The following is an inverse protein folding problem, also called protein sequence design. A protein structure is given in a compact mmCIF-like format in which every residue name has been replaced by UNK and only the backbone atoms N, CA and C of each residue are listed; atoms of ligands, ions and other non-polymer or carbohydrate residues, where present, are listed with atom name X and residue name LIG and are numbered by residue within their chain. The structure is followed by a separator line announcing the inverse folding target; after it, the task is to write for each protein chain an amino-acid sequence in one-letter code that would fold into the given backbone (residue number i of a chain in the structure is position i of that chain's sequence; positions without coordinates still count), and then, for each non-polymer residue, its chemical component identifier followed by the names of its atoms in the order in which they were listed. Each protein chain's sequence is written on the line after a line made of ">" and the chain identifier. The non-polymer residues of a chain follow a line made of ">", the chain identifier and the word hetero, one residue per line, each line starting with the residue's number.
data_IF_823970545837
#
_entry.id   IF_823970545837
#
_cell.length_a   1.000
_cell.length_b   1.000
_cell.length_c   1.000
_cell.angle_alpha   90.00
_cell.angle_beta   90.00
_cell.angle_gamma   90.00
#
_symmetry.space_group_name_H-M   'P 1'
#
loop_
_entity.id
_entity.type
_entity.pdbx_description
1 polymer ?
#
# COMPACT_ATOMS: atom_id res chain seq x y z
N UNK A 1 -0.02 -37.72 -13.92
CA UNK A 1 0.88 -36.43 -13.62
C UNK A 1 -0.77 -35.60 -13.05
N UNK A 2 -0.97 -34.98 -11.85
CA UNK A 2 -1.26 -34.56 -11.37
C UNK A 2 -0.85 -32.67 -11.15
N UNK A 3 -1.71 -31.78 -11.76
CA UNK A 3 -1.17 -30.53 -11.37
C UNK A 3 -1.51 -30.02 -10.40
N UNK A 4 -0.80 -29.00 -9.70
CA UNK A 4 -0.76 -27.90 -8.90
C UNK A 4 -1.47 -26.59 -9.04
N UNK A 5 -2.66 -26.70 -8.54
CA UNK A 5 -3.53 -25.82 -8.66
C UNK A 5 -3.93 -24.09 -7.61
N UNK A 6 -3.28 -23.68 -8.17
CA UNK A 6 -3.40 -22.49 -7.47
C UNK A 6 -4.62 -21.50 -7.70
N UNK A 7 -5.51 -21.66 -6.14
CA UNK A 7 -6.63 -21.43 -6.19
C UNK A 7 -7.32 -19.75 -5.03
N UNK A 8 -7.39 -18.95 -6.48
CA UNK A 8 -7.23 -17.37 -5.88
C UNK A 8 -9.28 -17.36 -5.37
N UNK A 9 -8.82 -17.50 -3.81
CA UNK A 9 -10.02 -16.74 -3.37
C UNK A 9 -9.78 -15.62 -2.43
N UNK A 10 -11.54 -14.90 -2.51
CA UNK A 10 -11.35 -13.39 -2.27
C UNK A 10 -12.25 -13.64 -0.64
N UNK A 11 -11.37 -13.41 0.31
CA UNK A 11 -11.75 -13.28 1.67
C UNK A 11 -11.42 -11.77 2.32
N UNK A 12 -12.67 -11.43 2.89
CA UNK A 12 -12.76 -10.09 3.76
C UNK A 12 -12.30 -11.00 4.76
N UNK A 13 -11.06 -10.59 6.03
CA UNK A 13 -10.54 -10.99 7.24
C UNK A 13 -11.19 -9.74 8.29
N UNK A 14 -11.55 -10.38 9.77
CA UNK A 14 -10.47 -9.33 10.69
C UNK A 14 -9.29 -9.25 10.44
N UNK A 15 -8.77 -8.06 10.64
CA UNK A 15 -7.17 -7.61 10.51
C UNK A 15 -6.81 -8.78 10.93
N UNK A 16 -5.41 -9.42 10.47
CA UNK A 16 -4.84 -10.46 11.15
C UNK A 16 -3.65 -9.51 11.99
N UNK A 17 -3.25 -10.28 13.17
CA UNK A 17 -2.84 -9.53 14.35
C UNK A 17 -1.44 -8.83 13.80
N UNK A 18 -1.41 -9.27 12.43
CA UNK A 18 -0.01 -8.42 11.84
C UNK A 18 -1.12 -8.05 10.60
N UNK A 19 -0.98 -6.62 10.22
CA UNK A 19 -1.38 -6.03 8.99
C UNK A 19 -0.21 -6.24 7.74
N UNK A 20 -0.89 -7.09 6.36
CA UNK A 20 -0.33 -7.45 5.40
C UNK A 20 -0.17 -8.70 5.12
N UNK A 21 -1.37 -9.73 6.05
CA UNK A 21 -0.67 -11.32 5.71
C UNK A 21 -1.54 -11.92 4.09
N UNK A 22 -1.10 -12.27 3.24
CA UNK A 22 -1.35 -12.96 2.44
C UNK A 22 -1.23 -13.90 2.82
N UNK A 23 -2.46 -14.93 3.17
CA UNK A 23 -2.46 -16.31 3.58
C UNK A 23 -2.55 -17.19 2.63
N UNK A 24 -1.09 -17.62 2.73
CA UNK A 24 -0.57 -18.63 1.88
C UNK A 24 -0.16 -19.47 3.31
N UNK A 25 -1.24 -20.67 3.11
CA UNK A 25 -1.19 -21.91 4.11
C UNK A 25 -0.39 -22.70 3.06
N UNK A 26 0.48 -23.46 3.38
CA UNK A 26 1.49 -24.40 3.26
C UNK A 26 0.84 -25.90 3.63
N UNK A 27 0.58 -25.65 5.07
CA UNK A 27 -0.09 -26.98 5.92
C UNK A 27 -1.69 -26.96 5.59
N UNK A 28 -2.05 -28.12 4.83
CA UNK A 28 -3.42 -29.21 4.42
C UNK A 28 -4.53 -28.67 4.67
N UNK A 29 -4.99 -29.24 3.45
CA UNK A 29 -6.60 -28.80 2.59
C UNK A 29 -7.54 -28.70 3.84
N UNK A 30 -7.38 -29.33 4.93
CA UNK A 30 -8.48 -29.33 6.26
C UNK A 30 -8.70 -27.93 6.88
N UNK A 31 -7.57 -26.62 6.80
CA UNK A 31 -7.62 -25.40 7.90
C UNK A 31 -7.88 -24.01 6.69
N UNK A 32 -8.12 -24.03 5.46
CA UNK A 32 -8.69 -22.68 5.19
C UNK A 32 -9.85 -22.46 5.80
N UNK A 33 -10.34 -22.41 6.83
CA UNK A 33 -11.36 -21.75 7.61
C UNK A 33 -10.96 -20.43 7.67
N UNK A 34 -11.23 -19.53 6.69
CA UNK A 34 -11.39 -18.58 7.17
C UNK A 34 -12.64 -17.76 7.20
N UNK A 35 -12.45 -17.49 8.85
CA UNK A 35 -14.00 -17.16 9.77
C UNK A 35 -13.97 -15.59 9.25
N UNK A 36 -14.74 -14.65 8.24
CA UNK A 36 -15.05 -13.87 7.65
C UNK A 36 -15.93 -12.97 8.91
N UNK A 37 -15.22 -12.55 9.46
CA UNK A 37 -15.92 -10.92 10.22
C UNK A 37 -16.72 -10.89 9.23
N UNK A 38 -18.45 -10.95 8.67
CA UNK A 38 -19.15 -10.37 7.75
C UNK A 38 -19.34 -9.05 8.32
N UNK A 39 -18.90 -7.66 7.54
CA UNK A 39 -19.59 -6.62 7.37
C UNK A 39 -21.39 -6.96 7.66
N UNK A 40 -21.80 -6.17 8.59
CA UNK A 40 -23.36 -6.17 9.03
C UNK A 40 -24.45 -5.93 8.03
N UNK A 41 -24.71 -6.61 7.54
CA UNK A 41 -25.34 -6.22 5.84
C UNK A 41 -24.68 -6.22 5.05
N UNK A 42 -23.52 -6.54 4.84
CA UNK A 42 -23.16 -7.31 2.97
C UNK A 42 -22.64 -8.53 2.88
N UNK A 43 -23.03 -9.48 2.04
CA UNK A 43 -22.54 -10.68 1.53
C UNK A 43 -22.10 -10.41 0.81
N UNK A 44 -20.78 -11.31 0.39
CA UNK A 44 -20.19 -11.28 -0.57
C UNK A 44 -21.04 -12.13 -1.86
N UNK A 45 -20.39 -11.61 -3.04
CA UNK A 45 -21.10 -12.40 -4.28
C UNK A 45 -19.79 -12.81 -5.24
N UNK A 46 -20.22 -13.66 -5.81
CA UNK A 46 -19.00 -14.18 -7.10
C UNK A 46 -18.39 -13.22 -7.96
N UNK A 47 -17.27 -13.08 -8.17
CA UNK A 47 -16.84 -12.05 -9.27
C UNK A 47 -16.25 -12.90 -10.46
N UNK A 48 -15.59 -12.27 -11.44
CA UNK A 48 -14.70 -12.59 -12.49
C UNK A 48 -13.52 -11.77 -12.86
N UNK A 49 -12.27 -12.35 -12.85
CA UNK A 49 -11.28 -11.52 -13.44
C UNK A 49 -10.63 -12.17 -14.83
N UNK A 50 -9.87 -11.60 -15.76
CA UNK A 50 -9.35 -12.06 -16.42
C UNK A 50 -8.15 -12.20 -16.07
N UNK A 51 -7.26 -13.05 -16.35
CA UNK A 51 -5.55 -13.72 -15.93
C UNK A 51 -5.21 -12.93 -17.48
N UNK A 52 -4.40 -12.08 -17.27
CA UNK A 52 -3.34 -11.34 -18.42
C UNK A 52 -1.98 -11.49 -18.33
N UNK A 53 -1.52 -12.38 -17.31
CA UNK A 53 -0.12 -13.00 -16.81
C UNK A 53 0.51 -13.28 -15.50
N UNK A 54 1.12 -14.38 -15.91
CA UNK A 54 1.36 -15.25 -14.70
C UNK A 54 3.11 -15.22 -15.04
N UNK A 55 4.09 -14.55 -14.28
CA UNK A 55 5.50 -15.01 -14.56
C UNK A 55 5.95 -15.35 -12.96
N UNK A 56 6.73 -16.61 -13.61
CA UNK A 56 7.64 -17.21 -12.34
C UNK A 56 8.94 -16.64 -12.37
N UNK A 57 9.74 -16.29 -11.50
CA UNK A 57 10.43 -15.75 -11.00
C UNK A 57 11.35 -16.78 -10.48
N UNK A 58 12.45 -17.64 -11.07
CA UNK A 58 13.20 -18.62 -10.25
C UNK A 58 14.37 -17.67 -9.18
N UNK A 59 15.13 -18.79 -8.54
CA UNK A 59 15.73 -18.23 -7.25
C UNK A 59 16.75 -18.05 -7.97
N UNK A 60 17.38 -18.06 -9.07
CA UNK A 60 18.30 -17.93 -9.94
C UNK A 60 18.69 -16.57 -10.74
N UNK A 61 17.08 -16.34 -10.44
CA UNK A 61 16.92 -14.72 -11.47
C UNK A 61 16.63 -15.24 -13.11
N UNK A 62 15.83 -16.65 -13.22
CA UNK A 62 15.31 -17.25 -14.40
C UNK A 62 13.85 -16.77 -14.21
N UNK A 63 13.32 -16.27 -15.51
CA UNK A 63 11.85 -15.99 -15.33
C UNK A 63 10.73 -16.99 -16.44
N UNK A 64 10.10 -17.23 -15.88
CA UNK A 64 9.47 -18.35 -16.83
C UNK A 64 7.71 -17.55 -16.91
N UNK A 65 7.21 -16.96 -18.58
CA UNK A 65 6.19 -16.85 -18.58
C UNK A 65 5.31 -17.74 -18.61
N UNK A 66 4.33 -18.26 -17.84
CA UNK A 66 3.03 -18.93 -18.22
C UNK A 66 2.09 -18.44 -18.99
N UNK A 67 1.87 -18.79 -20.20
CA UNK A 67 0.58 -18.93 -21.07
C UNK A 67 -0.57 -18.42 -20.94
N UNK A 68 -1.24 -17.21 -20.41
CA UNK A 68 -2.89 -17.35 -20.20
C UNK A 68 -3.88 -18.26 -20.55
N UNK A 69 -3.07 -18.95 -22.10
CA UNK A 69 -4.11 -19.42 -23.32
C UNK A 69 -4.01 -20.89 -22.98
N UNK A 70 -3.81 -21.42 -21.58
CA UNK A 70 -3.29 -22.63 -21.14
C UNK A 70 -4.74 -23.11 -20.28
N UNK A 71 -5.36 -21.69 -19.70
CA UNK A 71 -5.91 -21.65 -18.64
C UNK A 71 -7.15 -21.83 -19.36
N UNK A 72 -8.72 -21.88 -19.04
CA UNK A 72 -9.65 -21.77 -18.99
C UNK A 72 -10.32 -20.81 -21.17
N UNK A 73 -10.63 -21.25 -21.51
CA UNK A 73 -10.92 -20.33 -22.73
C UNK A 73 -11.39 -19.08 -22.57
N UNK A 74 -10.52 -18.16 -22.64
CA UNK A 74 -10.61 -16.87 -23.11
C UNK A 74 -9.88 -16.00 -21.42
N UNK A 75 -9.40 -16.93 -20.44
CA UNK A 75 -8.40 -16.37 -19.37
C UNK A 75 -9.28 -15.98 -18.33
N UNK A 76 -10.68 -16.23 -18.39
CA UNK A 76 -11.77 -15.95 -17.57
C UNK A 76 -11.71 -16.83 -16.07
N UNK A 77 -11.21 -16.14 -14.88
CA UNK A 77 -11.24 -17.03 -13.85
C UNK A 77 -12.90 -16.50 -13.33
N UNK A 78 -13.08 -16.98 -12.18
CA UNK A 78 -14.35 -17.23 -11.52
C UNK A 78 -13.50 -16.83 -10.17
N UNK A 79 -14.24 -15.72 -9.48
CA UNK A 79 -13.92 -15.16 -8.21
C UNK A 79 -15.34 -15.56 -7.26
N UNK A 80 -14.98 -16.89 -6.39
CA UNK A 80 -15.90 -17.46 -6.09
C UNK A 80 -15.70 -17.45 -4.57
N UNK A 81 -16.52 -16.84 -3.69
CA UNK A 81 -16.75 -17.35 -2.01
C UNK A 81 -17.05 -18.40 -2.05
N UNK A 82 -17.44 -19.63 -2.59
CA UNK A 82 -17.37 -20.63 -2.64
C UNK A 82 -15.75 -21.22 -3.23
N UNK A 83 -15.57 -22.58 -2.68
CA UNK A 83 -14.43 -23.42 -2.85
C UNK A 83 -13.80 -23.60 -4.40
N UNK A 84 -14.88 -23.71 -5.17
CA UNK A 84 -15.50 -24.10 -6.53
C UNK A 84 -14.78 -23.19 -7.62
N UNK A 85 -12.92 -23.11 -7.54
CA UNK A 85 -12.23 -22.16 -8.21
C UNK A 85 -11.56 -22.58 -9.51
N UNK A 86 -11.72 -21.94 -10.50
CA UNK A 86 -10.51 -22.54 -11.71
C UNK A 86 -9.39 -22.38 -11.30
N UNK A 87 -8.35 -23.48 -11.09
CA UNK A 87 -7.08 -23.06 -10.84
C UNK A 87 -6.21 -22.89 -11.80
N UNK A 88 -5.15 -22.26 -11.58
CA UNK A 88 -3.73 -22.12 -12.57
C UNK A 88 -2.61 -22.76 -12.12
N UNK A 89 -2.55 -23.68 -13.14
CA UNK A 89 -1.08 -24.77 -13.10
C UNK A 89 0.07 -24.16 -13.50
N UNK A 90 1.17 -24.30 -12.42
CA UNK A 90 2.31 -23.89 -12.42
C UNK A 90 3.42 -24.95 -12.53
N UNK A 91 4.14 -24.61 -13.74
CA UNK A 91 5.31 -25.63 -14.39
C UNK A 91 5.89 -25.50 -12.89
N UNK A 92 6.77 -27.11 -12.72
CA UNK A 92 7.24 -27.66 -11.56
C UNK A 92 8.49 -26.88 -11.42
N UNK A 93 8.93 -26.71 -10.04
CA UNK A 93 10.13 -25.67 -10.03
C UNK A 93 10.07 -25.27 -8.29
N UNK A 94 11.22 -24.65 -8.55
CA UNK A 94 11.44 -23.94 -6.97
C UNK A 94 11.45 -22.33 -7.39
N UNK A 95 10.14 -21.53 -7.15
CA UNK A 95 10.10 -20.21 -7.52
C UNK A 95 10.39 -19.28 -6.42
N UNK A 96 11.18 -18.25 -6.28
CA UNK A 96 11.57 -17.04 -5.17
C UNK A 96 10.60 -16.03 -5.35
N UNK A 97 9.82 -15.75 -6.35
CA UNK A 97 9.05 -14.91 -7.02
C UNK A 97 7.62 -15.14 -8.20
N UNK A 98 6.69 -14.41 -7.87
CA UNK A 98 5.57 -14.63 -8.46
C UNK A 98 4.78 -13.09 -9.11
N UNK A 99 4.73 -12.73 -9.96
CA UNK A 99 3.93 -11.86 -10.72
C UNK A 99 2.63 -12.29 -11.46
N UNK A 100 1.67 -12.12 -10.84
CA UNK A 100 0.32 -12.27 -11.31
C UNK A 100 -0.42 -10.79 -11.89
N UNK A 101 -1.36 -10.67 -12.98
CA UNK A 101 -1.94 -9.56 -13.58
C UNK A 101 -3.01 -9.79 -13.70
N UNK A 102 -3.80 -9.39 -13.59
CA UNK A 102 -5.43 -9.62 -13.60
C UNK A 102 -5.82 -8.30 -14.26
N UNK A 103 -6.72 -8.47 -15.69
CA UNK A 103 -7.42 -7.09 -16.05
C UNK A 103 -9.36 -7.89 -15.73
N UNK A 104 -9.81 -6.72 -16.18
CA UNK A 104 -11.03 -6.47 -16.23
C UNK A 104 -11.98 -7.08 -14.97
N UNK A 105 -11.53 -7.38 -13.58
CA UNK A 105 -11.78 -7.36 -12.76
C UNK A 105 -13.48 -7.01 -12.00
N UNK A 106 -14.23 -8.14 -11.91
CA UNK A 106 -15.61 -7.19 -11.35
C UNK A 106 -16.02 -8.42 -10.35
N UNK A 107 -16.36 -7.25 -9.12
CA UNK A 107 -16.49 -7.85 -8.00
C UNK A 107 -18.14 -7.74 -7.59
N UNK A 108 -18.98 -8.81 -7.34
CA UNK A 108 -20.09 -8.45 -6.95
C UNK A 108 -20.03 -8.47 -5.34
N UNK A 109 -20.78 -7.57 -4.35
CA UNK A 109 -21.44 -7.52 -3.47
C UNK A 109 -23.11 -7.59 -2.84
N UNK A 110 -23.23 -8.26 -2.19
CA UNK A 110 -24.66 -8.40 -1.91
C UNK A 110 -24.83 -7.38 -0.93
N UNK A 111 -25.87 -6.31 -0.87
CA UNK A 111 -26.36 -5.73 0.28
C UNK A 111 -27.85 -5.72 0.37
N UNK A 112 -28.28 -5.14 1.45
CA UNK A 112 -29.09 -5.28 1.99
C UNK A 112 -30.33 -4.42 0.74
N UNK A 113 -29.73 -3.47 -0.03
CA UNK A 113 -30.78 -2.50 -0.86
C UNK A 113 -30.09 -3.18 -2.69
N UNK A 114 -29.16 -4.03 -2.30
CA UNK A 114 -29.24 -4.52 -3.82
C UNK A 114 -27.55 -5.47 -3.60
N UNK A 115 -27.36 -5.36 -5.27
CA UNK A 115 -25.73 -6.03 -5.46
C UNK A 115 -25.13 -4.84 -5.95
N UNK A 116 -23.74 -4.29 -5.35
CA UNK A 116 -22.94 -3.57 -5.72
C UNK A 116 -21.88 -4.35 -6.75
N UNK A 117 -21.51 -3.91 -7.70
CA UNK A 117 -20.39 -4.60 -8.71
C UNK A 117 -19.33 -3.79 -8.66
N UNK A 118 -17.61 -3.69 -8.18
CA UNK A 118 -16.82 -2.98 -8.31
C UNK A 118 -16.37 -3.71 -9.37
N UNK A 119 -15.88 -2.35 -10.85
CA UNK A 119 -14.48 -3.19 -11.89
C UNK A 119 -13.94 -2.60 -11.81
N UNK A 120 -12.70 -3.17 -11.61
CA UNK A 120 -10.92 -2.86 -11.66
C UNK A 120 -10.36 -3.48 -12.98
N UNK A 121 -9.64 -2.34 -13.38
CA UNK A 121 -9.07 -2.47 -14.34
C UNK A 121 -8.14 -3.23 -14.57
N UNK A 122 -7.29 -3.30 -13.54
CA UNK A 122 -6.17 -4.07 -14.12
C UNK A 122 -5.20 -4.51 -11.85
N UNK A 123 -5.26 -5.52 -11.73
CA UNK A 123 -4.87 -6.03 -10.60
C UNK A 123 -3.18 -6.26 -10.41
N UNK A 124 -2.15 -6.35 -10.26
CA UNK A 124 -0.56 -6.76 -10.40
C UNK A 124 -0.27 -6.97 -8.92
N UNK A 125 -0.22 -8.46 -8.49
CA UNK A 125 0.30 -8.87 -7.37
C UNK A 125 1.56 -9.51 -7.63
N UNK A 126 2.37 -9.02 -6.98
CA UNK A 126 3.89 -9.41 -6.81
C UNK A 126 4.11 -9.83 -5.64
N UNK A 127 4.49 -10.97 -5.22
CA UNK A 127 4.82 -12.01 -4.93
C UNK A 127 6.26 -12.03 -4.28
N UNK A 128 6.91 -11.08 -3.84
CA UNK A 128 8.78 -11.19 -3.71
C UNK A 128 9.03 -11.67 -2.42
N UNK A 129 9.82 -12.49 -1.91
CA UNK A 129 10.47 -13.29 -0.46
C UNK A 129 9.04 -13.73 0.10
N UNK A 130 9.40 -14.52 0.65
CA UNK A 130 9.18 -15.83 1.45
C UNK A 130 9.45 -17.60 1.25
N UNK A 131 9.31 -18.50 2.23
CA UNK A 131 10.00 -19.46 1.73
C UNK A 131 9.59 -20.00 -0.04
N UNK A 132 10.37 -20.21 -0.36
CA UNK A 132 10.51 -20.54 -1.88
C UNK A 132 9.34 -21.54 -2.06
N UNK A 133 8.83 -21.16 -3.15
CA UNK A 133 7.38 -21.95 -3.79
C UNK A 133 7.64 -22.97 -4.91
N UNK A 134 7.73 -24.30 -3.73
CA UNK A 134 8.30 -25.48 -4.24
C UNK A 134 6.95 -25.91 -5.10
N UNK A 135 6.91 -26.16 -6.14
CA UNK A 135 6.25 -26.63 -7.22
C UNK A 135 6.69 -27.97 -7.29
N UNK A 136 6.55 -29.16 -6.51
CA UNK A 136 6.49 -30.52 -6.69
C UNK A 136 5.80 -31.19 -7.55
N UNK A 137 5.75 -32.14 -8.91
CA UNK A 137 5.01 -32.56 -9.71
C UNK A 137 4.34 -34.45 -8.40
N UNK A 138 5.64 -34.57 -7.95
CA UNK A 138 5.61 -35.86 -7.09
C UNK A 138 5.22 -36.25 -5.57
N UNK A 139 4.80 -35.25 -4.60
CA UNK A 139 4.51 -34.28 -3.52
C UNK A 139 3.04 -34.47 -3.34
N UNK A 140 2.08 -33.93 -4.59
CA UNK A 140 1.06 -33.53 -4.63
C UNK A 140 -0.16 -34.53 -4.45
N UNK A 141 -0.19 -35.76 -4.40
CA UNK A 141 -0.89 -36.82 -4.56
C UNK A 141 -2.08 -37.25 -3.27
N UNK A 142 -1.78 -36.33 -2.44
CA UNK A 142 -2.42 -36.33 -1.43
C UNK A 142 -2.68 -34.71 -0.82
N UNK A 143 -1.82 -33.93 -0.88
CA UNK A 143 -2.01 -32.48 -0.61
C UNK A 143 -1.72 -31.55 -1.38
N UNK A 144 -3.11 -31.10 -2.48
CA UNK A 144 -2.69 -29.70 -2.80
C UNK A 144 -2.77 -28.40 -2.35
N UNK A 145 -1.27 -28.18 -2.48
CA UNK A 145 -1.31 -26.89 -1.83
C UNK A 145 -2.25 -25.49 -2.55
N UNK A 146 -2.95 -24.74 -1.72
CA UNK A 146 -3.83 -23.62 -2.48
C UNK A 146 -3.40 -22.25 -1.93
N UNK A 147 -3.31 -22.03 -2.94
CA UNK A 147 -3.01 -19.71 -2.53
C UNK A 147 -4.22 -19.05 -2.81
N UNK A 148 -4.27 -18.34 -2.05
CA UNK A 148 -5.81 -17.55 -2.16
C UNK A 148 -5.23 -15.93 -1.69
N UNK A 149 -6.08 -14.78 -2.91
CA UNK A 149 -5.76 -13.66 -2.45
C UNK A 149 -6.80 -12.83 -1.70
N UNK A 150 -6.95 -12.52 -0.65
CA UNK A 150 -7.45 -11.99 0.76
C UNK A 150 -7.73 -10.66 0.39
N UNK A 151 -8.07 -10.03 0.06
CA UNK A 151 -8.55 -8.33 0.74
C UNK A 151 -9.40 -8.28 1.58
N UNK A 152 -8.27 -8.13 2.46
CA UNK A 152 -8.64 -7.54 4.19
C UNK A 152 -8.51 -6.41 4.05
N UNK A 153 -9.91 -5.80 4.41
CA UNK A 153 -10.53 -4.74 5.70
C UNK A 153 -11.91 -4.46 5.31
N UNK A 154 -12.90 -4.98 6.25
CA UNK A 154 -14.31 -4.83 6.06
C UNK A 154 -14.63 -3.35 5.98
N UNK A 155 -14.12 -2.17 6.34
CA UNK A 155 -14.21 -0.86 6.62
C UNK A 155 -14.77 -0.04 5.71
N UNK A 156 -14.17 -0.35 4.42
CA UNK A 156 -14.83 0.62 3.04
C UNK A 156 -15.49 -0.09 2.52
N UNK A 157 -16.25 -1.61 2.72
CA UNK A 157 -18.05 -2.52 2.32
C UNK A 157 -18.51 -1.55 3.22
N UNK A 158 -18.83 -0.52 4.30
CA UNK A 158 -19.44 -0.43 5.47
C UNK A 158 -19.56 1.13 5.15
N UNK A 159 -18.78 1.99 4.26
CA UNK A 159 -18.62 3.08 3.33
C UNK A 159 -19.42 2.86 2.20
N UNK A 160 -19.43 2.00 1.30
CA UNK A 160 -20.72 1.88 0.51
C UNK A 160 -21.70 1.47 0.72
N UNK A 161 -22.06 0.85 1.51
CA UNK A 161 -23.47 0.42 2.10
C UNK A 161 -24.51 1.96 2.36
N UNK A 162 -23.44 2.93 2.74
CA UNK A 162 -23.91 4.26 3.16
C UNK A 162 -24.24 4.73 1.80
N UNK A 163 -23.95 4.33 0.62
CA UNK A 163 -24.51 4.78 -0.30
C UNK A 163 -26.16 4.75 -0.87
N UNK A 164 -26.60 5.24 -1.41
CA UNK A 164 -27.95 4.65 -1.94
C UNK A 164 -27.95 4.48 -3.36
N UNK A 165 -28.27 3.44 -3.73
CA UNK A 165 -28.02 2.95 -5.11
C UNK A 165 -29.36 3.65 -5.69
N UNK A 166 -28.45 3.95 -7.22
CA UNK A 166 -29.46 4.54 -8.38
C UNK A 166 -29.54 3.42 -9.16
N UNK A 167 -30.86 3.03 -9.36
CA UNK A 167 -30.85 1.60 -10.04
C UNK A 167 -30.82 -0.12 -10.03
N UNK A 168 -30.21 0.33 -8.62
CA UNK A 168 -29.86 -0.90 -8.13
C UNK A 168 -28.31 -1.52 -8.32
N UNK A 169 -27.83 -0.68 -8.75
CA UNK A 169 -26.07 -0.55 -8.91
C UNK A 169 -25.39 0.58 -8.21
N UNK A 170 -24.50 0.32 -7.51
CA UNK A 170 -23.93 1.33 -6.71
C UNK A 170 -22.49 1.73 -8.18
N UNK A 171 -22.75 2.44 -8.39
CA UNK A 171 -21.20 2.84 -9.54
C UNK A 171 -20.40 4.09 -8.83
N UNK A 172 -19.49 3.85 -7.93
CA UNK A 172 -18.87 4.76 -7.13
C UNK A 172 -18.46 5.89 -8.29
N UNK A 173 -18.70 7.07 -7.95
CA UNK A 173 -17.82 8.45 -8.81
C UNK A 173 -16.10 8.00 -8.99
N UNK A 174 -15.69 9.52 -9.46
CA UNK A 174 -14.16 8.96 -9.62
C UNK A 174 -13.49 9.58 -8.45
N UNK A 175 -14.44 10.13 -7.51
CA UNK A 175 -13.39 10.45 -6.21
C UNK A 175 -13.87 9.34 -5.11
N UNK A 176 -14.97 8.74 -5.13
CA UNK A 176 -15.19 7.57 -4.64
C UNK A 176 -14.64 6.17 -4.93
N UNK A 177 -14.16 6.27 -6.06
CA UNK A 177 -13.34 5.21 -6.84
C UNK A 177 -11.95 5.41 -6.01
N UNK A 178 -11.80 6.38 -6.71
CA UNK A 178 -9.95 7.10 -5.90
C UNK A 178 -10.45 6.49 -4.53
N UNK A 179 -11.21 7.13 -3.48
CA UNK A 179 -11.11 6.54 -2.01
C UNK A 179 -11.17 5.48 -1.68
N UNK A 180 -12.13 4.26 -2.83
CA UNK A 180 -12.10 2.83 -2.47
C UNK A 180 -10.65 2.08 -3.64
N UNK A 181 -10.22 2.69 -3.97
CA UNK A 181 -8.91 2.06 -4.28
C UNK A 181 -8.00 2.29 -3.72
N UNK A 182 -7.69 3.46 -2.57
CA UNK A 182 -7.13 3.64 -2.22
C UNK A 182 -6.71 2.89 -0.86
N UNK A 183 -7.97 2.49 -0.17
CA UNK A 183 -8.00 1.67 1.09
C UNK A 183 -8.05 0.07 0.09
N UNK A 184 -8.43 0.00 -0.64
CA UNK A 184 -8.13 -1.33 -0.96
C UNK A 184 -6.18 -1.81 -0.95
N UNK A 185 -5.37 -0.80 -1.37
CA UNK A 185 -4.26 -0.85 -2.01
C UNK A 185 -3.15 -1.31 -0.69
N UNK A 186 -4.11 -1.78 0.23
CA UNK A 186 -3.37 -1.73 1.89
C UNK A 186 -2.80 -2.62 2.57
N UNK A 187 -1.47 -3.33 1.43
CA UNK A 187 -0.92 -3.92 1.88
C UNK A 187 0.39 -4.08 1.42
N UNK A 188 0.52 -2.59 0.77
CA UNK A 188 1.76 -2.16 0.02
C UNK A 188 1.18 -1.92 -1.43
N UNK A 189 1.09 -0.37 -2.10
CA UNK A 189 1.40 -0.34 -3.29
C UNK A 189 1.68 0.93 -3.87
N UNK A 190 2.51 0.48 -4.84
CA UNK A 190 2.88 1.35 -6.02
C UNK A 190 1.56 1.46 -6.79
N UNK A 191 1.21 2.93 -7.04
CA UNK A 191 0.66 3.01 -8.22
C UNK A 191 1.96 3.81 -9.34
N UNK A 192 1.96 2.40 -10.48
CA UNK A 192 3.00 3.38 -11.01
C UNK A 192 2.50 4.84 -12.41
N UNK A 193 3.67 5.24 -12.77
CA UNK A 193 3.51 6.75 -13.71
C UNK A 193 1.82 6.30 -14.43
N UNK A 194 2.01 4.52 -14.70
CA UNK A 194 0.93 4.23 -15.67
C UNK A 194 -0.61 4.07 -15.12
N UNK A 195 -0.58 3.92 -13.94
CA UNK A 195 -1.67 3.81 -12.67
C UNK A 195 -1.82 2.28 -12.44
N UNK A 196 -0.98 1.35 -12.56
CA UNK A 196 -0.91 -0.33 -12.31
C UNK A 196 -0.67 0.16 -10.38
N UNK A 197 -1.77 -0.33 -10.27
CA UNK A 197 -1.65 -1.21 -8.69
C UNK A 197 -0.71 -2.54 -8.47
N UNK A 198 0.65 -2.47 -7.83
CA UNK A 198 1.71 -3.50 -7.14
C UNK A 198 1.21 -3.87 -5.98
N UNK A 199 0.29 -4.99 -5.57
CA UNK A 199 0.55 -5.13 -4.65
C UNK A 199 1.99 -6.38 -3.63
N UNK A 200 2.53 -5.59 -3.02
CA UNK A 200 3.71 -6.54 -2.13
C UNK A 200 3.55 -7.24 -0.95
N UNK A 201 4.13 -8.76 -0.51
CA UNK A 201 3.88 -9.16 0.24
C UNK A 201 4.48 -9.37 1.58
N UNK A 202 4.42 -9.27 2.58
CA UNK A 202 5.08 -9.13 3.99
C UNK A 202 6.27 -9.82 3.65
N UNK A 203 7.38 -9.09 4.19
CA UNK A 203 8.84 -9.35 4.07
C UNK A 203 9.64 -8.88 3.24
N UNK A 204 8.74 -8.14 1.82
CA UNK A 204 9.32 -7.23 0.88
C UNK A 204 10.47 -6.45 1.87
N UNK A 205 11.38 -6.96 1.54
CA UNK A 205 13.20 -5.77 1.79
C UNK A 205 12.94 -5.07 0.20
N UNK A 206 12.52 -3.49 -0.06
CA UNK A 206 12.66 -3.25 -1.35
C UNK A 206 14.29 -3.34 -1.69
N UNK A 207 14.37 -3.66 -3.19
CA UNK A 207 15.43 -4.18 -3.45
C UNK A 207 16.43 -2.86 -3.25
N UNK A 208 17.74 -3.11 -2.46
CA UNK A 208 18.86 -2.19 -2.02
C UNK A 208 19.05 -1.53 -3.81
N UNK A 209 18.61 -0.31 -4.15
CA UNK A 209 18.38 0.56 -5.27
C UNK A 209 19.85 -0.33 -6.02
N UNK A 210 19.27 -0.46 -6.95
CA UNK A 210 20.78 -1.24 -7.93
C UNK A 210 21.63 -0.46 -8.23
N UNK A 211 23.00 -0.69 -7.43
CA UNK A 211 24.00 0.39 -7.62
C UNK A 211 23.83 1.67 -7.88
N UNK A 212 22.92 2.35 -7.02
CA UNK A 212 23.23 4.18 -6.63
C UNK A 212 24.46 4.26 -6.36
N UNK A 213 24.82 5.19 -6.60
CA UNK A 213 26.39 5.76 -6.09
C UNK A 213 26.12 6.36 -5.21
N UNK A 214 26.08 5.80 -4.02
CA UNK A 214 25.58 6.22 -2.75
C UNK A 214 26.26 7.70 -2.72
N UNK A 215 25.51 8.79 -2.48
CA UNK A 215 25.89 10.15 -2.27
C UNK A 215 26.33 10.21 -0.57
N UNK A 216 26.53 11.32 -0.12
CA UNK A 216 26.48 12.16 1.07
C UNK A 216 25.22 12.99 1.06
N UNK A 217 24.44 12.50 1.93
CA UNK A 217 23.16 13.18 2.62
C UNK A 217 23.04 15.15 2.57
N UNK A 218 22.91 15.70 1.06
CA UNK A 218 23.19 17.26 1.13
C UNK A 218 23.05 18.09 2.60
N UNK A 219 24.20 18.65 3.07
CA UNK A 219 23.75 19.20 4.23
C UNK A 219 22.72 20.34 4.19
N UNK A 220 22.28 20.38 4.52
CA UNK A 220 20.16 21.07 4.50
C UNK A 220 20.57 21.43 5.76
N UNK A 221 19.85 23.22 5.96
CA UNK A 221 19.18 23.41 6.92
C UNK A 221 18.52 22.92 7.77
N UNK A 222 18.17 23.46 9.26
CA UNK A 222 17.23 22.89 9.96
C UNK A 222 15.74 22.61 8.91
N UNK A 223 14.90 21.79 9.15
CA UNK A 223 13.96 21.33 8.44
C UNK A 223 12.58 22.23 8.64
N UNK A 224 12.61 21.63 10.05
CA UNK A 224 11.52 22.37 10.69
C UNK A 224 12.13 24.19 11.37
N UNK A 225 11.03 24.88 10.91
CA UNK A 225 11.62 26.04 10.72
C UNK A 225 10.81 26.72 12.19
N UNK A 226 9.98 26.33 12.40
CA UNK A 226 9.55 26.75 13.94
C UNK A 226 8.71 26.30 14.61
N UNK A 227 9.81 24.64 14.66
CA UNK A 227 9.33 23.82 16.24
C UNK A 227 9.02 24.55 17.54
N UNK A 228 8.03 23.75 17.94
CA UNK A 228 7.46 24.89 19.48
C UNK A 228 8.29 24.48 20.02
N UNK A 229 9.68 24.61 20.25
CA UNK A 229 10.61 24.21 21.14
C UNK A 229 10.62 25.54 22.88
N UNK A 230 9.92 26.83 22.53
CA UNK A 230 9.60 27.63 23.50
C UNK A 230 8.60 26.37 24.73
N UNK A 231 7.93 25.60 23.89
CA UNK A 231 6.83 25.10 25.06
C UNK A 231 7.45 23.55 25.31
N UNK A 232 8.55 23.45 25.18
CA UNK A 232 9.39 22.04 25.54
C UNK A 232 9.43 21.48 24.68
N UNK A 233 9.07 21.38 23.25
CA UNK A 233 9.04 20.45 22.35
C UNK A 233 10.44 20.08 21.60
N UNK A 234 10.55 19.03 20.80
CA UNK A 234 12.55 19.69 20.41
C UNK A 234 12.40 18.67 18.49
N UNK A 235 13.15 18.94 17.87
CA UNK A 235 13.10 18.69 16.80
C UNK A 235 14.15 17.37 16.66
N UNK A 236 13.29 16.59 15.56
CA UNK A 236 14.00 15.38 15.55
C UNK A 236 14.47 15.15 14.55
N UNK A 237 15.64 15.12 14.29
CA UNK A 237 16.09 14.28 12.75
C UNK A 237 16.94 13.49 12.87
N UNK A 238 16.89 12.51 11.65
CA UNK A 238 17.45 10.99 11.14
C UNK A 238 17.97 11.35 9.87
N UNK A 239 19.38 10.64 9.51
CA UNK A 239 19.50 10.64 8.70
C UNK A 239 20.15 9.63 8.05
N UNK A 240 19.90 8.88 6.85
CA UNK A 240 20.73 7.70 6.32
C UNK A 240 22.44 8.47 6.11
N UNK A 241 23.45 7.42 6.25
CA UNK A 241 24.71 7.62 6.21
C UNK A 241 24.94 8.30 4.65
N UNK A 242 24.13 7.24 3.58
CA UNK A 242 23.88 7.79 2.37
C UNK A 242 22.88 8.00 1.59
N UNK A 243 22.74 8.31 0.33
CA UNK A 243 21.69 8.45 -0.24
C UNK A 243 21.44 8.22 -1.37
N UNK A 244 20.52 7.60 -2.12
CA UNK A 244 20.29 7.15 -3.73
C UNK A 244 19.26 8.12 -4.24
N UNK A 245 19.22 7.97 -5.26
CA UNK A 245 18.21 8.59 -6.15
C UNK A 245 17.30 7.55 -7.21
N UNK A 246 16.34 7.36 -6.57
CA UNK A 246 15.21 8.24 -6.15
C UNK A 246 15.42 8.31 -4.62
N UNK A 247 15.37 9.30 -3.52
CA UNK A 247 15.47 9.19 -2.43
C UNK A 247 14.17 9.26 -1.94
N UNK A 248 13.63 9.02 -0.61
CA UNK A 248 12.48 8.99 0.15
C UNK A 248 12.83 10.12 1.78
N UNK A 249 11.94 11.20 1.66
CA UNK A 249 12.23 12.44 2.34
C UNK A 249 10.91 12.19 3.21
N UNK A 250 11.06 12.30 5.03
CA UNK A 250 9.94 12.06 5.53
C UNK A 250 9.75 13.50 6.22
N UNK A 251 8.69 14.15 6.59
CA UNK A 251 8.28 14.87 7.58
C UNK A 251 6.96 14.27 8.13
N UNK A 252 7.40 14.61 9.68
CA UNK A 252 5.93 14.18 10.31
C UNK A 252 5.73 15.13 11.84
N UNK A 253 4.75 15.57 11.82
CA UNK A 253 4.32 16.51 13.25
C UNK A 253 2.98 16.07 13.65
N UNK A 254 2.85 16.33 15.27
CA UNK A 254 1.54 15.99 16.06
C UNK A 254 0.39 16.94 15.34
N UNK A 255 1.19 18.20 15.46
CA UNK A 255 -0.15 19.08 15.05
C UNK A 255 0.71 20.26 14.29
N UNK A 256 -0.22 21.07 13.56
CA UNK A 256 -0.10 22.39 12.84
C UNK A 256 -0.43 23.64 14.38
N UNK A 257 -1.72 23.17 14.88
CA UNK A 257 -2.23 24.66 15.90
C UNK A 257 -2.44 23.78 16.95
N UNK A 258 -2.89 24.17 18.39
CA UNK A 258 -2.89 23.56 19.77
C UNK A 258 -4.77 23.46 20.12
N UNK A 259 -5.42 24.18 19.45
CA UNK A 259 -6.70 24.46 19.49
C UNK A 259 -7.66 23.45 18.95
N UNK A 260 -7.15 22.05 19.27
CA UNK A 260 -8.13 20.95 19.50
C UNK A 260 -8.57 20.43 20.50
N UNK A 261 -9.29 19.15 20.55
CA UNK A 261 -9.94 18.69 21.49
C UNK A 261 -10.79 17.21 21.21
N UNK A 262 -10.96 16.47 22.35
CA UNK A 262 -11.26 15.18 21.64
C UNK A 262 -12.38 14.95 20.93
N UNK A 263 -13.01 16.24 20.25
CA UNK A 263 -13.62 16.06 19.55
C UNK A 263 -13.81 17.16 18.30
N UNK A 264 -12.81 18.17 18.47
CA UNK A 264 -12.26 19.17 17.88
C UNK A 264 -11.46 19.39 17.40
N UNK A 265 -11.18 19.09 15.78
CA UNK A 265 -9.86 19.06 15.46
C UNK A 265 -10.18 19.70 14.01
N UNK A 266 -9.84 20.73 14.06
CA UNK A 266 -9.87 22.20 12.97
C UNK A 266 -8.49 21.66 12.35
N UNK A 267 -9.12 21.83 11.10
CA UNK A 267 -7.67 21.57 9.93
C UNK A 267 -6.64 23.03 10.16
N UNK A 268 -5.41 22.17 9.94
CA UNK A 268 -4.02 23.01 10.24
C UNK A 268 -3.66 23.43 8.87
N UNK A 269 -2.38 24.42 8.64
CA UNK A 269 -2.22 25.11 7.60
C UNK A 269 -0.67 24.78 7.87
N UNK A 270 0.34 24.12 6.89
CA UNK A 270 1.79 24.01 6.99
C UNK A 270 2.31 23.94 5.17
N UNK A 271 3.39 25.41 5.50
CA UNK A 271 4.59 25.82 4.59
C UNK A 271 5.34 24.45 4.19
N UNK A 272 5.35 23.92 3.45
CA UNK A 272 6.50 22.72 2.65
C UNK A 272 7.34 23.70 1.47
N UNK A 273 8.28 24.00 1.46
CA UNK A 273 9.41 24.22 0.58
C UNK A 273 10.23 22.42 0.48
N UNK A 274 10.23 22.38 -0.86
CA UNK A 274 11.26 20.94 -1.02
C UNK A 274 11.72 21.58 -2.33
N UNK A 275 13.43 21.77 -2.41
CA UNK A 275 14.27 22.01 -3.28
C UNK A 275 15.38 21.80 -2.83
N UNK A 276 15.08 19.80 -3.23
CA UNK A 276 16.46 19.22 -2.81
C UNK A 276 16.46 18.88 -4.37
N UNK A 277 17.74 19.07 -5.27
CA UNK A 277 18.20 18.69 -6.68
C UNK A 277 18.10 17.30 -6.85
N UNK A 278 17.05 16.77 -7.73
CA UNK A 278 17.26 15.25 -8.48
C UNK A 278 15.80 14.42 -8.17
N UNK A 279 15.94 13.44 -8.08
CA UNK A 279 14.66 12.62 -7.80
C UNK A 279 14.09 12.13 -6.61
N UNK A 280 12.91 12.49 -6.44
CA UNK A 280 12.73 12.48 -4.89
C UNK A 280 11.19 11.78 -4.78
N UNK A 281 11.07 11.24 -3.33
CA UNK A 281 9.44 11.11 -3.08
C UNK A 281 9.54 11.79 -1.38
N UNK A 282 8.33 12.73 -1.37
CA UNK A 282 8.30 13.29 0.13
C UNK A 282 6.90 12.22 0.32
N UNK A 283 7.47 12.33 1.86
CA UNK A 283 5.97 11.92 3.15
C UNK A 283 5.85 12.78 3.92
N UNK A 284 4.55 13.17 3.84
CA UNK A 284 4.45 14.02 4.84
C UNK A 284 3.47 13.21 6.05
N UNK A 285 3.37 13.82 7.12
CA UNK A 285 2.50 12.89 8.17
C UNK A 285 1.78 14.09 9.49
N UNK A 286 0.63 14.04 10.16
CA UNK A 286 0.12 14.53 10.75
C UNK A 286 -0.92 13.53 11.90
N UNK A 287 -0.28 13.52 12.95
CA UNK A 287 -1.83 13.36 14.21
C UNK A 287 -3.02 14.12 13.78
N UNK A 288 -3.07 15.03 14.07
CA UNK A 288 -4.24 16.39 13.43
C UNK A 288 -4.12 16.68 12.38
N UNK A 289 -5.39 17.17 12.12
CA UNK A 289 -6.10 17.14 10.21
C UNK A 289 -5.00 18.25 9.64
N UNK A 290 -4.08 18.61 8.61
CA UNK A 290 -3.59 19.28 8.18
C UNK A 290 -3.49 19.59 6.70
N UNK A 291 -3.80 21.09 6.06
CA UNK A 291 -3.53 20.86 4.94
C UNK A 291 -2.11 21.68 3.94
N UNK A 292 -1.36 20.52 3.48
CA UNK A 292 0.02 20.91 3.12
C UNK A 292 0.04 21.64 1.74
N UNK A 293 0.84 23.13 1.82
CA UNK A 293 0.94 24.06 0.99
C UNK A 293 2.69 23.61 0.51
N UNK A 294 2.90 22.71 -0.22
CA UNK A 294 3.55 22.47 -0.79
C UNK A 294 4.37 23.46 -2.06
N UNK A 295 5.36 23.34 -2.56
CA UNK A 295 6.41 23.85 -3.27
C UNK A 295 7.44 23.30 -3.62
N UNK A 296 7.86 23.16 -4.73
CA UNK A 296 8.62 22.17 -5.52
C UNK A 296 9.97 22.95 -6.11
N UNK A 297 11.07 22.80 -5.25
CA UNK A 297 12.24 23.37 -6.29
C UNK A 297 12.22 23.36 -7.97
N UNK A 298 13.07 24.35 -8.50
CA UNK A 298 13.02 23.95 -10.37
C UNK A 298 14.09 22.77 -10.87
N UNK A 299 14.74 22.20 -9.83
CA UNK A 299 15.94 21.28 -10.22
C UNK A 299 15.66 19.92 -9.24
N UNK A 300 14.30 20.00 -9.10
CA UNK A 300 13.76 18.93 -7.78
C UNK A 300 12.70 18.22 -8.81
N UNK A 301 12.90 17.21 -8.60
CA UNK A 301 11.94 16.01 -9.88
C UNK A 301 10.69 15.40 -8.58
N UNK A 302 9.84 15.72 -8.06
CA UNK A 302 9.02 14.96 -7.19
C UNK A 302 8.31 14.13 -8.00
N UNK A 303 9.07 12.64 -7.48
CA UNK A 303 7.70 11.54 -8.49
C UNK A 303 6.07 11.08 -7.70
N UNK A 304 6.24 11.41 -6.52
CA UNK A 304 5.01 10.99 -5.65
C UNK A 304 5.24 11.78 -4.08
N UNK A 305 4.19 12.39 -3.56
CA UNK A 305 3.81 12.77 -2.10
C UNK A 305 2.97 11.57 -1.60
N UNK A 306 3.21 11.19 -0.78
CA UNK A 306 2.79 10.22 0.55
C UNK A 306 2.10 11.26 1.83
N UNK A 307 1.21 10.84 1.96
CA UNK A 307 0.42 11.44 3.58
C UNK A 307 0.10 10.32 4.19
N UNK A 308 0.20 10.74 5.50
CA UNK A 308 -0.39 9.14 6.27
C UNK A 308 -0.73 10.09 7.80
N UNK A 309 -2.04 10.45 7.69
CA UNK A 309 -2.58 11.10 9.87
C UNK A 309 -3.67 10.48 10.01
N UNK A 310 -3.57 10.38 11.31
CA UNK A 310 -5.06 10.14 11.38
C UNK A 310 -6.28 10.59 11.77
N UNK A 311 -6.38 12.47 11.41
CA UNK A 311 -6.74 12.88 10.80
C UNK A 311 -6.52 13.15 9.11
N UNK A 312 -7.75 13.85 8.77
CA UNK A 312 -7.84 14.51 7.07
C UNK A 312 -6.51 14.91 6.98
N UNK A 313 -5.55 14.53 5.57
CA UNK A 313 -4.29 14.92 4.92
C UNK A 313 -4.80 15.17 3.84
N UNK A 314 -4.49 17.02 3.62
CA UNK A 314 -4.76 17.44 2.30
C UNK A 314 -3.68 18.20 1.88
N UNK A 315 -2.81 18.08 0.52
CA UNK A 315 -2.46 18.65 -0.11
C UNK A 315 -2.41 19.33 -0.97
N UNK A 316 -1.90 20.56 -1.68
CA UNK A 316 -2.15 21.86 -2.33
C UNK A 316 -0.76 22.31 -2.90
N UNK A 317 -0.94 23.25 -3.87
CA UNK A 317 0.24 23.78 -4.15
C UNK A 317 1.59 23.12 -5.33
N UNK A 318 0.48 21.86 -5.92
CA UNK A 318 1.19 20.97 -6.64
C UNK A 318 0.53 19.63 -7.69
N UNK A 319 1.13 19.43 -8.63
CA UNK A 319 0.50 18.69 -9.87
C UNK A 319 1.02 17.04 -9.66
N UNK A 320 1.82 17.25 -8.68
CA UNK A 320 1.95 15.29 -8.12
C UNK A 320 1.66 14.37 -7.75
N UNK A 321 1.76 13.19 -8.13
CA UNK A 321 0.56 12.41 -7.48
C UNK A 321 0.80 12.13 -6.26
N UNK A 322 -0.38 12.24 -5.53
CA UNK A 322 -0.72 11.85 -4.05
C UNK A 322 -1.31 10.66 -3.47
N UNK A 323 -0.39 10.24 -2.79
CA UNK A 323 -0.96 8.84 -2.28
C UNK A 323 -1.34 8.63 -0.55
N UNK A 324 -2.33 8.36 -0.63
CA UNK A 324 -2.49 8.39 1.13
C UNK A 324 -2.00 6.77 1.66
N UNK A 325 -0.96 7.23 2.66
CA UNK A 325 -0.52 5.42 3.39
C UNK A 325 -1.08 5.13 4.63
N UNK A 326 -1.57 4.29 4.67
CA UNK A 326 -3.13 3.89 5.42
C UNK A 326 -1.39 2.49 6.70
N UNK A 327 -1.86 2.74 8.00
CA UNK A 327 -1.05 2.30 8.64
C UNK A 327 -0.99 3.02 10.09
N UNK A 328 0.05 2.55 10.98
CA UNK A 328 0.40 4.10 12.48
C UNK A 328 0.54 5.27 11.61
N UNK A 329 -1.11 6.32 12.37
CA UNK A 329 -1.14 7.18 11.29
C UNK A 329 -0.92 9.06 11.87
N UNK A 330 0.51 8.24 12.66
CA UNK A 330 1.15 9.94 13.14
C UNK A 330 3.29 8.96 13.56
N UNK A 331 3.58 10.04 13.47
CA UNK A 331 5.43 10.27 14.09
C UNK A 331 5.61 11.57 13.86
N UNK A 332 6.54 11.98 15.09
CA UNK A 332 6.94 13.34 14.92
C UNK A 332 7.94 13.34 15.32
N UNK A 333 8.71 12.02 16.14
CA UNK A 333 9.59 11.62 16.90
C UNK A 333 10.45 10.71 16.92
N UNK A 334 11.66 10.54 16.31
CA UNK A 334 12.44 8.99 16.12
C UNK A 334 13.22 8.98 16.90
N UNK A 335 13.47 7.77 17.49
CA UNK A 335 12.73 6.61 17.69
C UNK A 335 11.79 7.16 18.41
N UNK A 336 10.13 6.87 18.46
CA UNK A 336 9.27 7.27 18.89
C UNK A 336 7.87 5.98 18.82
N UNK A 337 7.43 5.56 20.02
CA UNK A 337 6.50 4.21 20.08
C UNK A 337 5.51 4.76 21.49
N UNK A 338 4.41 5.97 21.35
CA UNK A 338 3.95 6.29 22.61
C UNK A 338 2.76 7.12 21.95
N UNK A 339 1.96 7.30 22.74
CA UNK A 339 0.26 7.97 23.12
C UNK A 339 -0.21 8.25 21.57
N UNK A 340 -0.07 6.84 20.58
CA UNK A 340 -0.67 6.65 19.65
C UNK A 340 -0.21 6.99 18.53
N UNK A 341 1.13 7.41 18.48
CA UNK A 341 2.11 7.36 17.19
C UNK A 341 3.47 6.53 17.46
N UNK A 342 3.54 5.79 16.28
CA UNK A 342 4.62 5.20 16.03
C UNK A 342 5.37 5.29 15.18
N UNK A 343 5.95 6.32 15.04
CA UNK A 343 7.08 6.55 14.13
C UNK A 343 8.16 5.57 13.20
N UNK A 344 8.28 4.34 13.23
CA UNK A 344 9.32 3.66 13.10
C UNK A 344 8.18 2.95 12.11
N UNK A 345 7.22 2.56 12.56
CA UNK A 345 6.21 1.72 11.71
C UNK A 345 5.56 2.45 10.86
N UNK A 346 5.39 3.85 11.02
CA UNK A 346 5.40 4.88 10.12
C UNK A 346 6.16 5.08 9.12
N UNK A 347 7.82 5.41 9.06
CA UNK A 347 8.75 5.21 8.40
C UNK A 347 8.88 3.57 7.49
N UNK A 348 8.37 2.69 7.98
CA UNK A 348 8.26 1.20 7.45
C UNK A 348 6.84 1.18 6.45
N UNK A 349 5.90 1.89 6.95
CA UNK A 349 4.82 1.92 5.83
C UNK A 349 4.93 2.71 4.28
N UNK A 350 5.67 4.33 4.37
CA UNK A 350 6.20 5.05 3.59
C UNK A 350 7.05 3.81 2.90
N UNK A 351 8.41 3.76 3.85
CA UNK A 351 9.23 2.70 2.67
C UNK A 351 8.66 1.63 1.95
N UNK A 352 7.72 0.87 2.57
CA UNK A 352 6.73 -0.50 1.84
C UNK A 352 5.80 0.31 0.61
N UNK A 353 5.52 1.68 0.91
CA UNK A 353 4.38 2.20 -0.02
C UNK A 353 5.21 2.36 -1.58
N UNK A 354 6.94 2.52 -1.62
CA UNK A 354 7.44 3.20 -2.71
C UNK A 354 8.85 2.48 -3.14
N UNK A 355 8.99 1.23 -2.08
CA UNK A 355 10.41 0.49 -1.78
C UNK A 355 11.38 1.63 -2.06
N UNK A 356 11.42 2.30 -1.15
CA UNK A 356 12.44 2.92 -1.23
C UNK A 356 12.84 2.84 0.20
N UNK A 357 14.30 3.02 0.68
CA UNK A 357 14.91 3.18 2.23
C UNK A 357 14.62 5.03 2.57
N UNK A 358 14.14 5.56 3.62
CA UNK A 358 14.26 6.20 4.44
C UNK A 358 15.79 7.28 4.26
N UNK A 359 15.99 8.30 3.10
CA UNK A 359 17.00 9.03 3.15
C UNK A 359 17.28 10.33 4.34
N UNK A 360 15.96 10.61 4.89
CA UNK A 360 15.58 11.58 5.97
C UNK A 360 14.84 11.52 6.50
N UNK A 361 14.15 11.91 8.00
CA UNK A 361 13.00 12.15 8.67
C UNK A 361 13.25 13.41 9.08
N UNK A 362 12.62 14.09 9.58
CA UNK A 362 12.55 15.47 10.19
C UNK A 362 11.14 15.50 11.13
N UNK A 363 11.27 15.26 12.29
CA UNK A 363 10.14 15.09 13.23
C UNK A 363 9.91 16.72 14.40
N UNK A 364 8.95 17.06 14.39
CA UNK A 364 8.21 17.61 15.55
C UNK A 364 7.14 17.94 16.47
N UNK A 365 6.58 17.78 17.64
CA UNK A 365 5.73 17.91 18.12
C UNK A 365 4.25 19.06 17.00
N UNK A 366 5.19 20.08 16.99
CA UNK A 366 3.89 21.41 16.71
C UNK A 366 4.71 22.01 15.97
N UNK A 367 4.71 22.61 14.38
CA UNK A 367 5.19 23.44 13.21
C UNK A 367 4.16 23.39 12.91
N UNK A 368 4.29 24.93 11.83
CA UNK A 368 3.65 25.30 10.35
C UNK A 368 4.64 25.89 9.36
N UNK A 369 6.07 25.56 9.33
CA UNK A 369 6.88 26.16 8.43
C UNK A 369 8.18 24.21 8.12
N UNK A 370 8.11 24.47 6.98
CA UNK A 370 9.30 23.35 6.70
C UNK A 370 9.88 23.35 5.21
N UNK A 371 11.57 23.21 5.40
CA UNK A 371 12.11 23.41 4.29
C UNK A 371 13.18 22.77 4.29
N UNK A 372 13.36 21.97 3.17
CA UNK A 372 14.60 21.50 2.22
C UNK A 372 15.12 21.80 1.52
N UNK A 373 15.94 22.82 1.93
CA UNK A 373 16.87 23.75 0.82
C UNK A 373 18.27 23.45 1.08
N UNK A 374 19.47 22.99 0.28
CA UNK A 374 20.84 23.25 0.12
C UNK A 374 21.38 24.35 1.26
N UNK A 375 22.18 24.43 2.20
CA UNK A 375 22.79 25.30 2.37
C UNK A 375 23.37 26.33 1.80
N UNK A 376 22.96 27.88 1.38
CA UNK A 376 23.82 28.51 0.25
C UNK A 376 22.81 29.47 -1.29
N UNK A 377 21.63 28.72 -0.89
CA UNK A 377 20.87 28.81 -2.03
C UNK A 377 19.84 29.75 -1.59
#
# INVERSE_FOLDING_TARGET
>A
MTPVLLLMSLACDTAPERPGTFVGNPGGTDQLSVSSAGTTGVERGDGTARLARVVLSGCDGSQVDVDPATFPPDGLIQLSTERALTGIELPPGTWCGMDVSLSDAQLDFQVATGTIRLSIRAIDVQLSEGEALVVDPETTSDRKAEYGLVLSEPDWLAELVQQQPVDGLITPDAEQQEALEGRMALTSSLYDGEGRLSLHGPGYDPPEPASCEAQPVPDLLPVIQDCAIREGYEVNTWFAQTTCEPGLWIAGIYEARSDHSGNVHPMGEVSVTFDVPGQHVLALSSYEPVTWNVRVGPDTELRAILVAGYYEQVVRGTDVPIQRVSGPVCGYSYPYNGQGCNTDALIEGFENAVGLRTTRFDGCYRATEMVWSPSGR
#
